data_IF_217862646989
#
_entry.id   IF_217862646989
#
_cell.length_a   1.000
_cell.length_b   1.000
_cell.length_c   1.000
_cell.angle_alpha   90.00
_cell.angle_beta   90.00
_cell.angle_gamma   90.00
#
_symmetry.space_group_name_H-M   'P 1'
#
loop_
_entity.id
_entity.type
_entity.pdbx_description
1 polymer ?
#
# COMPACT_ATOMS: atom_id res chain seq x y z
N UNK A 1 -13.60 15.08 9.71
CA UNK A 1 -13.56 15.57 11.08
C UNK A 1 -12.15 17.04 10.67
N UNK A 2 -12.38 18.26 11.17
CA UNK A 2 -11.69 19.21 11.24
C UNK A 2 -10.39 19.61 12.20
N UNK A 3 -9.87 20.48 11.60
CA UNK A 3 -8.46 20.61 13.05
C UNK A 3 -8.90 21.16 14.49
N UNK A 4 -10.28 21.57 14.43
CA UNK A 4 -10.95 21.77 15.62
C UNK A 4 -11.09 20.67 16.79
N UNK A 5 -12.13 20.16 15.95
CA UNK A 5 -12.27 18.63 16.80
C UNK A 5 -11.18 17.17 16.95
N UNK A 6 -9.61 17.81 16.05
CA UNK A 6 -9.08 17.32 16.77
C UNK A 6 -7.78 18.17 17.91
N UNK A 7 -7.65 18.95 17.98
CA UNK A 7 -7.31 19.83 19.11
C UNK A 7 -8.82 19.94 20.46
N UNK A 8 -9.59 19.26 20.46
CA UNK A 8 -10.72 19.31 21.44
C UNK A 8 -10.22 18.20 21.95
N UNK A 9 -9.88 16.89 21.15
CA UNK A 9 -9.58 15.57 21.57
C UNK A 9 -8.38 15.58 21.83
N UNK A 10 -7.30 16.33 21.56
CA UNK A 10 -6.00 16.41 21.95
C UNK A 10 -6.05 17.18 23.32
N UNK A 11 -6.71 18.12 23.48
CA UNK A 11 -6.92 18.94 24.95
C UNK A 11 -7.62 17.86 26.21
N UNK A 12 -8.41 16.87 25.72
CA UNK A 12 -9.08 15.78 26.36
C UNK A 12 -7.64 14.81 26.49
N UNK A 13 -6.73 14.70 26.16
CA UNK A 13 -6.00 13.05 26.12
C UNK A 13 -5.29 13.97 27.15
N UNK A 14 -4.09 15.17 26.73
CA UNK A 14 -3.37 15.82 27.57
C UNK A 14 -3.80 15.99 28.85
N UNK A 15 -4.74 16.40 29.04
CA UNK A 15 -5.35 16.68 30.42
C UNK A 15 -5.78 15.34 30.97
N UNK A 16 -6.66 14.22 30.76
CA UNK A 16 -6.60 13.20 31.00
C UNK A 16 -4.75 12.38 31.91
N UNK A 17 -3.71 13.08 30.81
CA UNK A 17 -2.43 12.84 31.26
C UNK A 17 -1.33 13.64 32.39
N UNK A 18 -2.41 15.01 32.46
CA UNK A 18 -1.77 15.75 33.37
C UNK A 18 -0.67 16.63 32.07
N UNK A 19 -0.45 16.39 30.77
CA UNK A 19 0.43 17.05 30.02
C UNK A 19 0.08 18.39 29.81
N UNK A 20 0.52 19.43 30.03
CA UNK A 20 0.58 20.57 29.16
C UNK A 20 0.54 20.96 27.77
N UNK A 21 0.26 21.80 27.04
CA UNK A 21 0.40 21.71 25.70
C UNK A 21 1.72 22.31 25.58
N UNK A 22 2.37 23.32 26.34
CA UNK A 22 3.46 23.74 26.44
C UNK A 22 4.58 22.82 26.81
N UNK A 23 4.52 21.99 26.84
CA UNK A 23 5.57 20.59 26.97
C UNK A 23 5.37 19.89 25.47
N UNK A 24 4.43 20.57 24.37
CA UNK A 24 4.77 19.39 23.00
C UNK A 24 6.10 20.22 22.70
N UNK A 25 6.57 19.12 22.09
CA UNK A 25 7.74 19.89 21.34
C UNK A 25 7.60 20.43 19.56
N UNK A 26 6.80 18.84 19.18
CA UNK A 26 6.58 18.81 17.70
C UNK A 26 5.36 17.70 17.49
N UNK A 27 4.73 17.66 16.35
CA UNK A 27 3.67 16.76 15.68
C UNK A 27 4.38 16.51 14.72
N UNK A 28 4.28 14.92 14.77
CA UNK A 28 4.91 13.40 13.62
C UNK A 28 3.67 13.00 13.08
N UNK A 29 3.53 13.68 12.06
CA UNK A 29 2.52 13.41 10.97
C UNK A 29 2.20 13.60 9.44
N UNK A 30 1.59 12.84 8.79
CA UNK A 30 1.47 13.01 7.29
C UNK A 30 1.15 14.51 6.83
N UNK A 31 1.63 15.03 5.97
CA UNK A 31 1.22 15.95 5.59
C UNK A 31 0.16 16.80 4.53
N UNK A 32 -1.07 15.98 5.24
CA UNK A 32 -2.54 16.48 5.16
C UNK A 32 -2.82 17.70 5.37
N UNK A 33 -3.72 18.51 5.19
CA UNK A 33 -4.09 20.05 5.14
C UNK A 33 -4.33 20.36 6.78
N UNK A 34 -5.28 19.25 7.08
CA UNK A 34 -5.45 19.23 8.76
C UNK A 34 -4.66 19.15 9.67
N UNK A 35 -3.78 17.74 9.42
CA UNK A 35 -2.29 18.59 10.38
C UNK A 35 -1.66 19.58 10.23
N UNK A 36 -1.25 20.36 9.38
CA UNK A 36 -0.41 21.85 9.17
C UNK A 36 -1.97 22.95 9.63
N UNK A 37 -2.96 22.58 9.63
CA UNK A 37 -4.04 23.78 10.28
C UNK A 37 -4.28 23.32 11.49
N UNK A 38 -3.68 21.60 12.29
CA UNK A 38 -3.84 21.92 13.84
C UNK A 38 -2.40 22.16 14.06
N UNK A 39 -1.32 22.08 13.52
CA UNK A 39 0.25 22.76 14.15
C UNK A 39 0.15 24.55 14.43
N UNK A 40 -0.97 25.00 12.97
CA UNK A 40 -0.59 26.14 12.83
C UNK A 40 -1.92 26.96 14.43
N UNK A 41 -2.42 26.16 14.60
CA UNK A 41 -3.59 26.57 15.53
C UNK A 41 -2.65 26.62 16.63
N UNK A 42 -2.67 25.09 16.95
CA UNK A 42 -1.67 25.24 18.55
C UNK A 42 -0.12 25.54 18.68
N UNK A 43 0.49 26.24 17.34
CA UNK A 43 1.61 26.78 17.19
C UNK A 43 2.40 25.59 17.69
N UNK A 44 2.51 24.74 17.50
CA UNK A 44 3.43 23.63 17.60
C UNK A 44 4.02 23.02 16.52
N UNK A 45 5.31 22.86 16.15
CA UNK A 45 5.98 22.37 14.76
C UNK A 45 5.77 21.12 14.13
N UNK A 46 5.58 20.85 13.41
CA UNK A 46 4.72 19.41 12.23
C UNK A 46 6.40 19.37 11.78
N UNK A 47 6.81 17.93 12.28
CA UNK A 47 7.72 17.16 11.42
C UNK A 47 6.79 16.11 10.40
N UNK A 48 7.12 15.90 8.99
CA UNK A 48 6.49 15.08 8.69
C UNK A 48 6.83 13.54 8.95
N UNK A 49 6.08 12.60 8.86
CA UNK A 49 6.05 11.15 9.04
C UNK A 49 6.79 10.52 7.69
N UNK A 50 8.16 10.09 8.42
CA UNK A 50 8.45 9.21 7.93
C UNK A 50 8.57 7.86 6.82
N UNK A 51 7.42 7.58 7.61
CA UNK A 51 6.79 6.47 6.86
C UNK A 51 6.42 6.81 5.26
N UNK A 52 5.17 7.74 5.34
CA UNK A 52 4.99 8.65 4.51
C UNK A 52 5.21 9.05 3.74
N UNK A 53 6.41 9.69 3.57
CA UNK A 53 7.66 10.28 2.88
C UNK A 53 8.26 8.70 2.26
N UNK A 54 8.19 7.79 2.87
CA UNK A 54 9.26 6.64 2.58
C UNK A 54 8.53 6.29 1.54
N UNK A 55 6.53 6.27 1.30
CA UNK A 55 5.73 5.71 0.66
C UNK A 55 5.70 6.29 -0.53
N UNK A 56 6.16 7.64 -0.45
CA UNK A 56 5.55 8.39 -1.52
C UNK A 56 7.06 7.98 -2.38
N UNK A 57 8.23 7.76 -2.16
CA UNK A 57 9.47 7.71 -2.47
C UNK A 57 8.93 6.12 -3.38
N UNK A 58 8.86 5.40 -2.73
CA UNK A 58 8.15 3.87 -2.88
C UNK A 58 7.41 3.83 -4.38
N UNK A 59 6.49 4.96 -4.22
CA UNK A 59 5.29 5.37 -5.61
C UNK A 59 5.90 5.69 -6.54
N UNK A 60 7.07 6.74 -6.44
CA UNK A 60 7.88 7.43 -7.53
C UNK A 60 8.52 6.19 -8.23
N UNK A 61 9.29 5.32 -7.48
CA UNK A 61 10.17 4.24 -8.16
C UNK A 61 9.19 3.46 -9.02
N UNK A 62 8.15 2.87 -8.36
CA UNK A 62 7.40 1.89 -9.04
C UNK A 62 6.59 2.55 -10.63
N UNK A 63 6.74 4.02 -10.36
CA UNK A 63 5.59 4.83 -11.62
C UNK A 63 5.84 4.01 -12.37
N UNK A 64 7.14 4.01 -13.46
CA UNK A 64 7.53 3.26 -14.76
C UNK A 64 7.11 1.91 -15.28
N UNK A 65 6.84 1.28 -13.96
CA UNK A 65 6.12 -0.38 -14.30
C UNK A 65 4.26 -0.41 -13.60
N UNK A 66 3.96 0.72 -14.27
CA UNK A 66 2.56 0.99 -13.44
C UNK A 66 1.30 0.19 -14.24
N UNK A 67 2.06 0.26 -15.70
CA UNK A 67 1.12 -0.27 -16.72
C UNK A 67 1.15 -2.09 -16.48
N UNK A 68 2.40 -2.52 -15.94
CA UNK A 68 2.96 -4.07 -15.44
C UNK A 68 1.65 -4.60 -13.85
N UNK A 69 1.67 -3.35 -13.15
CA UNK A 69 1.06 -3.48 -12.38
C UNK A 69 -0.57 -3.50 -12.27
N UNK A 70 -0.81 -2.37 -12.72
CA UNK A 70 -2.75 -2.71 -13.51
C UNK A 70 -3.10 -3.99 -13.53
N UNK A 71 -1.94 -4.53 -15.22
CA UNK A 71 -2.20 -5.92 -15.28
C UNK A 71 -2.63 -7.13 -14.44
N UNK A 72 -1.26 -6.75 -13.46
CA UNK A 72 -1.29 -7.97 -12.79
C UNK A 72 -2.80 -7.42 -11.27
N UNK A 73 -2.92 -6.52 -11.18
CA UNK A 73 -4.53 -5.63 -10.40
C UNK A 73 -5.33 -6.43 -11.28
N UNK A 74 -5.58 -5.98 -12.87
CA UNK A 74 -6.25 -6.85 -13.08
C UNK A 74 -6.53 -8.39 -13.22
N UNK A 75 -5.35 -9.34 -13.29
CA UNK A 75 -5.30 -10.89 -12.92
C UNK A 75 -5.91 -11.04 -11.93
N UNK A 76 -5.54 -10.28 -10.70
CA UNK A 76 -5.93 -10.78 -9.20
C UNK A 76 -7.00 -10.49 -9.23
N UNK A 77 -8.16 -9.33 -9.79
CA UNK A 77 -9.46 -8.89 -9.82
C UNK A 77 -10.49 -10.52 -10.43
N UNK A 78 -9.97 -10.84 -11.61
CA UNK A 78 -10.29 -11.82 -12.38
C UNK A 78 -10.16 -13.06 -11.56
N UNK A 79 -8.86 -13.43 -10.98
CA UNK A 79 -8.55 -14.45 -10.02
C UNK A 79 -9.64 -14.43 -9.20
N UNK A 80 -10.14 -13.56 -8.57
CA UNK A 80 -11.24 -13.52 -7.27
C UNK A 80 -12.20 -13.86 -7.16
N UNK A 81 -12.92 -14.38 -8.94
CA UNK A 81 -14.16 -14.71 -8.82
C UNK A 81 -14.51 -15.97 -8.35
N UNK A 82 -15.83 -16.49 -7.61
CA UNK A 82 -16.06 -17.53 -6.89
C UNK A 82 -15.54 -18.78 -7.88
N UNK A 83 -15.96 -18.80 -9.17
CA UNK A 83 -15.29 -19.51 -10.23
C UNK A 83 -14.26 -20.20 -10.16
N UNK A 84 -12.79 -19.28 -10.06
CA UNK A 84 -11.92 -18.94 -9.91
C UNK A 84 -10.71 -19.29 -8.66
N UNK A 85 -11.73 -18.94 -7.59
CA UNK A 85 -11.66 -19.17 -5.99
C UNK A 85 -11.46 -20.90 -6.00
N UNK A 86 -12.33 -21.36 -6.89
CA UNK A 86 -12.62 -23.10 -6.35
C UNK A 86 -11.67 -23.99 -7.03
N UNK A 87 -10.96 -23.44 -8.62
CA UNK A 87 -10.55 -23.93 -9.33
C UNK A 87 -8.64 -23.43 -8.55
N UNK A 88 -8.59 -22.01 -8.17
CA UNK A 88 -7.35 -22.26 -7.13
C UNK A 88 -7.27 -23.26 -5.86
N UNK A 89 -8.47 -23.17 -5.32
CA UNK A 89 -8.41 -24.48 -3.98
C UNK A 89 -8.08 -25.82 -4.52
N UNK A 90 -8.67 -26.08 -5.40
CA UNK A 90 -8.43 -27.55 -6.37
C UNK A 90 -6.77 -27.62 -6.52
N UNK A 91 -6.30 -26.16 -7.15
CA UNK A 91 -4.87 -26.48 -7.33
C UNK A 91 -4.05 -26.23 -6.39
N UNK A 92 -4.30 -25.94 -4.66
CA UNK A 92 -3.95 -25.71 -3.66
C UNK A 92 -3.23 -24.39 -3.57
N UNK A 93 -3.59 -23.43 -4.29
CA UNK A 93 -3.34 -22.44 -4.62
C UNK A 93 -3.76 -21.29 -3.62
N UNK A 94 -2.71 -20.09 -3.39
CA UNK A 94 -3.00 -18.91 -2.34
C UNK A 94 -3.96 -17.99 -3.42
N UNK A 95 -4.64 -17.54 -1.87
CA UNK A 95 -5.85 -16.69 -2.85
C UNK A 95 -5.35 -15.30 -3.67
N UNK A 96 -6.30 -14.78 -4.24
CA UNK A 96 -5.07 -13.14 -4.93
C UNK A 96 -5.55 -12.14 -3.78
N UNK A 97 -4.56 -11.33 -4.13
CA UNK A 97 -4.82 -10.15 -2.87
C UNK A 97 -4.33 -8.66 -3.96
N UNK A 98 -4.78 -8.05 -3.50
CA UNK A 98 -4.84 -6.66 -3.90
C UNK A 98 -4.00 -5.55 -3.96
N UNK A 99 -4.04 -4.55 -4.57
CA UNK A 99 -2.69 -3.44 -4.64
C UNK A 99 -3.89 -2.71 -4.00
N UNK A 100 -3.66 -1.31 -2.85
CA UNK A 100 -4.05 -0.26 -3.00
C UNK A 100 -3.15 0.33 -3.19
N UNK A 101 -3.62 1.64 -3.87
CA UNK A 101 -3.09 2.28 -4.74
C UNK A 101 -1.80 3.70 -3.66
N UNK A 102 -2.67 3.74 -2.42
CA UNK A 102 -1.94 4.51 -1.54
C UNK A 102 -0.62 3.99 -0.67
N UNK A 103 -0.67 2.53 -0.82
CA UNK A 103 0.26 1.78 -0.03
C UNK A 103 1.00 1.25 -0.59
N UNK A 104 2.29 1.41 -0.69
CA UNK A 104 3.07 0.64 -1.82
C UNK A 104 3.76 -0.93 -1.07
N UNK A 105 3.35 -1.42 0.56
CA UNK A 105 3.14 -2.65 1.14
C UNK A 105 2.12 -3.55 0.62
N UNK A 106 1.39 -3.13 -0.08
CA UNK A 106 -0.21 -3.62 -0.76
C UNK A 106 0.40 -3.79 -2.05
N UNK A 107 0.97 -3.08 -2.84
CA UNK A 107 1.93 -3.41 -4.45
C UNK A 107 2.65 -4.55 -3.82
N UNK A 108 3.63 -4.85 -3.40
CA UNK A 108 4.59 -5.47 -2.95
C UNK A 108 3.99 -6.97 -2.93
N UNK A 109 2.66 -6.80 -1.82
CA UNK A 109 2.26 -7.79 -1.56
C UNK A 109 1.39 -8.51 -2.70
N UNK A 110 0.69 -7.97 -3.40
CA UNK A 110 0.43 -8.54 -4.54
C UNK A 110 1.34 -8.51 -5.49
N UNK A 111 2.29 -8.80 -5.74
CA UNK A 111 3.87 -9.08 -6.43
C UNK A 111 4.35 -10.32 -5.99
N UNK A 112 4.71 -10.38 -4.66
CA UNK A 112 4.99 -11.74 -3.99
C UNK A 112 3.89 -12.86 -3.81
N UNK A 113 3.09 -12.44 -3.74
CA UNK A 113 1.15 -13.20 -4.33
C UNK A 113 1.47 -13.62 -5.83
N UNK A 114 1.49 -12.98 -6.64
CA UNK A 114 1.70 -13.56 -7.98
C UNK A 114 2.55 -14.47 -8.52
N UNK A 115 3.90 -14.25 -7.87
CA UNK A 115 5.08 -15.05 -8.23
C UNK A 115 4.59 -16.60 -7.45
N UNK A 116 4.27 -16.68 -6.00
CA UNK A 116 3.77 -17.80 -5.64
C UNK A 116 2.61 -18.24 -6.18
N UNK A 117 1.51 -17.84 -6.84
CA UNK A 117 0.55 -18.42 -7.92
C UNK A 117 0.35 -18.53 -9.32
N UNK A 118 2.30 -18.04 -9.60
CA UNK A 118 2.26 -18.11 -11.29
C UNK A 118 2.43 -19.21 -11.99
N UNK A 119 2.82 -20.19 -11.55
CA UNK A 119 3.18 -21.95 -11.29
C UNK A 119 2.32 -22.21 -12.26
N UNK A 120 0.67 -21.92 -11.32
CA UNK A 120 -0.32 -22.63 -10.70
C UNK A 120 -1.63 -22.09 -11.89
N UNK A 121 -1.64 -20.96 -12.60
CA UNK A 121 -2.01 -20.47 -13.36
C UNK A 121 -2.65 -21.23 -14.58
N UNK A 122 -1.86 -21.63 -15.51
CA UNK A 122 -1.65 -22.84 -16.37
C UNK A 122 -3.30 -23.81 -16.13
N UNK A 123 -3.70 -23.80 -14.64
CA UNK A 123 -4.29 -24.80 -14.64
C UNK A 123 -5.98 -24.58 -14.72
N UNK A 124 -5.88 -22.81 -14.56
CA UNK A 124 -7.20 -22.13 -13.64
C UNK A 124 -8.20 -22.13 -14.96
N UNK A 125 -7.79 -21.27 -15.93
CA UNK A 125 -9.13 -20.62 -17.21
C UNK A 125 -8.50 -19.65 -18.22
N UNK A 126 -8.29 -20.37 -19.32
CA UNK A 126 -8.12 -20.31 -20.69
C UNK A 126 -8.09 -18.52 -20.62
N UNK A 127 -9.40 -18.23 -20.41
CA UNK A 127 -9.72 -16.12 -20.27
C UNK A 127 -8.37 -15.56 -19.73
N UNK A 128 -7.87 -16.33 -18.78
CA UNK A 128 -6.71 -15.32 -18.64
C UNK A 128 -5.22 -15.37 -19.08
N UNK A 129 -5.54 -15.36 -19.88
CA UNK A 129 -4.35 -15.36 -21.13
C UNK A 129 -3.67 -14.27 -21.79
N UNK A 130 -4.92 -13.52 -21.77
CA UNK A 130 -4.55 -12.17 -21.93
C UNK A 130 -4.49 -10.80 -21.27
N UNK A 131 -4.54 -11.84 -19.44
CA UNK A 131 -4.07 -10.98 -18.49
C UNK A 131 -3.21 -11.26 -18.18
N UNK A 132 -1.87 -12.47 -18.35
CA UNK A 132 -1.29 -13.27 -17.87
C UNK A 132 0.66 -12.49 -18.27
N UNK A 133 0.98 -11.80 -17.84
CA UNK A 133 1.98 -11.14 -17.61
C UNK A 133 3.27 -12.17 -19.01
N UNK A 134 3.62 -11.14 -20.27
CA UNK A 134 4.34 -11.91 -20.94
C UNK A 134 5.90 -12.10 -20.02
N UNK A 135 6.62 -13.30 -20.62
CA UNK A 135 8.10 -13.36 -20.35
C UNK A 135 8.73 -12.29 -19.81
N UNK A 136 8.89 -11.36 -20.95
CA UNK A 136 9.30 -9.92 -21.01
C UNK A 136 9.08 -9.02 -19.72
N UNK A 137 7.77 -8.93 -19.59
CA UNK A 137 6.74 -8.47 -18.55
C UNK A 137 7.08 -8.76 -16.76
N UNK A 138 7.46 -9.84 -16.97
CA UNK A 138 7.69 -11.23 -16.08
C UNK A 138 9.31 -10.98 -15.40
N UNK A 139 10.24 -10.59 -16.02
CA UNK A 139 11.83 -10.54 -16.24
C UNK A 139 11.54 -8.90 -15.87
N UNK A 140 11.08 -7.91 -15.68
CA UNK A 140 10.85 -6.53 -15.81
C UNK A 140 10.24 -6.25 -13.87
N UNK A 141 8.97 -7.06 -13.72
CA UNK A 141 8.44 -7.49 -12.44
C UNK A 141 9.22 -7.62 -11.47
N UNK A 142 10.48 -9.01 -12.01
CA UNK A 142 10.85 -9.50 -11.20
C UNK A 142 11.95 -8.57 -10.76
N UNK A 143 12.59 -7.47 -11.44
CA UNK A 143 13.57 -6.49 -11.17
C UNK A 143 12.95 -5.86 -9.74
N UNK A 144 11.72 -5.12 -10.85
CA UNK A 144 10.99 -4.05 -9.79
C UNK A 144 10.77 -4.97 -8.01
N UNK A 145 10.37 -6.00 -8.16
CA UNK A 145 10.19 -7.56 -6.55
C UNK A 145 11.07 -7.56 -5.92
N UNK A 146 12.38 -7.34 -6.39
CA UNK A 146 13.79 -7.59 -5.80
C UNK A 146 14.17 -6.18 -5.12
N UNK A 147 14.19 -5.07 -6.02
CA UNK A 147 14.31 -3.82 -5.35
C UNK A 147 13.30 -3.34 -4.54
N UNK A 148 11.95 -3.78 -4.41
CA UNK A 148 11.19 -3.65 -3.27
C UNK A 148 11.37 -4.44 -2.21
N UNK A 149 11.74 -5.67 -2.50
CA UNK A 149 12.47 -6.43 -1.25
C UNK A 149 13.56 -6.00 -0.18
N UNK A 150 14.31 -4.98 -0.90
CA UNK A 150 15.52 -4.34 -0.24
C UNK A 150 15.13 -3.07 0.52
N UNK A 151 13.75 -3.07 0.43
CA UNK A 151 13.29 -1.93 1.35
C UNK A 151 11.83 -2.27 2.57
N UNK A 152 11.67 -3.39 1.82
CA UNK A 152 11.14 -3.94 2.80
C UNK A 152 12.29 -4.52 4.44
N UNK A 153 11.86 -4.34 5.18
CA UNK A 153 12.51 -4.08 6.32
C UNK A 153 11.83 -5.19 7.30
#
# INVERSE_FOLDING_TARGET
MGSDAIIELLDDVLDTYEIHASQLCFYVCDHASVNVALANKTLVPMIGCASHQFNLAVQALMREDDDILDKIHDLMVKLNTITNWHHLREADALMPVYRNTTRWISTFSMIDRYFRIYSKLDRIDDQLADVIPTPRENVRLKALFEDLKNLES
#
